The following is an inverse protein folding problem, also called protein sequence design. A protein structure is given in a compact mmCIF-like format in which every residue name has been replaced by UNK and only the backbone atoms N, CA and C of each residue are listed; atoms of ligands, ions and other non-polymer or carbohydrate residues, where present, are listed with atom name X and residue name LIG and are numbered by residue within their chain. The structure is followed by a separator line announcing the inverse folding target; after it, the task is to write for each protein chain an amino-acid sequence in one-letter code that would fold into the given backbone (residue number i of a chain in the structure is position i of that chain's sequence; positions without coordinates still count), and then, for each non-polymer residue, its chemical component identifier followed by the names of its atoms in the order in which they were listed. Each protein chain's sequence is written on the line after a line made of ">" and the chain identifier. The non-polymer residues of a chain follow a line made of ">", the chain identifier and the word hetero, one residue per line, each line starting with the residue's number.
data_IF_844180124888
#
_entry.id   IF_844180124888
#
_cell.length_a   1.000
_cell.length_b   1.000
_cell.length_c   1.000
_cell.angle_alpha   90.00
_cell.angle_beta   90.00
_cell.angle_gamma   90.00
#
_symmetry.space_group_name_H-M   'P 1'
#
loop_
_entity.id
_entity.type
_entity.pdbx_description
1 polymer ?
#
# COMPACT_ATOMS: atom_id res chain seq x y z
N UNK A 1 57.61 -27.68 -19.40
CA UNK A 1 56.08 -27.76 -19.60
C UNK A 1 55.66 -28.12 -18.32
N UNK A 2 54.80 -27.75 -17.10
CA UNK A 2 54.37 -27.61 -16.08
C UNK A 2 52.86 -27.01 -16.45
N UNK A 3 51.96 -28.60 -16.27
CA UNK A 3 50.24 -28.92 -16.35
C UNK A 3 50.00 -27.72 -15.09
N UNK A 4 48.89 -26.66 -14.83
CA UNK A 4 48.43 -26.33 -14.24
C UNK A 4 47.05 -26.70 -14.31
N UNK A 5 46.62 -27.95 -12.94
CA UNK A 5 44.89 -28.84 -13.05
C UNK A 5 44.26 -27.51 -12.14
N UNK A 6 43.04 -26.71 -12.93
CA UNK A 6 42.52 -25.87 -12.14
C UNK A 6 41.70 -27.06 -11.67
N UNK A 7 41.44 -26.88 -10.33
CA UNK A 7 40.67 -27.49 -9.07
C UNK A 7 39.54 -26.70 -9.44
N UNK A 8 38.12 -26.87 -9.86
CA UNK A 8 36.79 -26.25 -9.89
C UNK A 8 36.47 -26.79 -8.62
N UNK A 9 36.28 -25.86 -7.50
CA UNK A 9 35.63 -26.20 -6.38
C UNK A 9 33.84 -25.85 -6.93
N UNK A 10 33.43 -26.85 -7.58
CA UNK A 10 31.63 -26.47 -7.04
C UNK A 10 31.07 -26.43 -5.59
N UNK A 11 31.11 -25.00 -5.19
CA UNK A 11 30.18 -24.65 -4.34
C UNK A 11 28.84 -24.96 -4.47
N UNK A 12 28.04 -26.01 -4.36
CA UNK A 12 27.04 -26.24 -3.98
C UNK A 12 26.06 -25.53 -3.35
N UNK A 13 25.69 -24.19 -3.15
CA UNK A 13 24.82 -23.25 -3.05
C UNK A 13 22.93 -24.23 -2.49
N UNK A 14 23.18 -24.86 -1.41
CA UNK A 14 21.83 -25.01 -0.69
C UNK A 14 20.85 -23.68 -0.88
N UNK A 15 20.55 -23.94 -2.01
CA UNK A 15 19.14 -22.77 -1.47
C UNK A 15 18.33 -23.20 -0.83
N UNK A 16 18.22 -22.80 0.24
CA UNK A 16 17.40 -22.14 1.25
C UNK A 16 16.26 -22.21 0.58
N UNK A 17 15.07 -23.49 -0.27
CA UNK A 17 13.90 -23.28 -0.59
C UNK A 17 13.04 -22.44 0.28
N UNK A 18 13.16 -21.06 0.17
CA UNK A 18 11.76 -20.05 1.58
C UNK A 18 10.98 -20.34 0.17
N UNK A 19 10.19 -21.38 0.74
CA UNK A 19 8.82 -21.15 -0.18
C UNK A 19 7.20 -20.15 -0.26
N UNK A 20 8.11 -19.34 -1.22
CA UNK A 20 7.39 -18.05 -1.53
C UNK A 20 5.43 -18.48 -1.57
N UNK A 21 5.12 -18.37 0.07
CA UNK A 21 3.74 -18.56 -0.56
C UNK A 21 3.06 -18.13 -1.74
N UNK A 22 2.84 -18.13 -2.68
CA UNK A 22 2.15 -17.57 -3.64
C UNK A 22 0.88 -17.22 -3.71
N UNK A 23 0.82 -16.28 -3.40
CA UNK A 23 -0.63 -15.43 -2.88
C UNK A 23 -1.72 -15.66 -4.08
N UNK A 24 -2.71 -16.44 -3.84
CA UNK A 24 -3.82 -16.90 -4.84
C UNK A 24 -4.25 -15.77 -4.34
N UNK A 25 -5.50 -14.90 -5.60
CA UNK A 25 -6.31 -14.26 -5.31
C UNK A 25 -7.91 -15.23 -5.61
N UNK A 26 -8.18 -15.23 -4.52
CA UNK A 26 -10.05 -15.43 -4.29
C UNK A 26 -10.61 -14.84 -5.21
N UNK A 27 -11.02 -15.61 -6.62
CA UNK A 27 -11.99 -15.00 -7.22
C UNK A 27 -13.25 -15.28 -6.79
N UNK A 28 -14.06 -16.08 -6.32
CA UNK A 28 -14.84 -16.62 -6.03
C UNK A 28 -15.62 -15.97 -4.90
N UNK A 29 -15.35 -15.37 -3.80
CA UNK A 29 -15.54 -14.39 -2.83
C UNK A 29 -16.49 -13.70 -3.26
N UNK A 30 -17.54 -13.53 -2.31
CA UNK A 30 -18.43 -12.17 -2.74
C UNK A 30 -17.56 -10.91 -2.58
N UNK A 31 -17.15 -10.82 -1.49
CA UNK A 31 -15.98 -9.19 -1.72
C UNK A 31 -15.45 -9.43 -2.95
N UNK A 32 -14.53 -10.14 -3.29
CA UNK A 32 -14.06 -9.80 -4.82
C UNK A 32 -14.68 -9.20 -5.84
N UNK A 33 -16.11 -10.20 -6.33
CA UNK A 33 -16.98 -10.00 -7.14
C UNK A 33 -17.52 -8.58 -7.13
N UNK A 34 -17.82 -8.05 -5.52
CA UNK A 34 -18.22 -6.84 -5.25
C UNK A 34 -17.36 -6.05 -5.62
N UNK A 35 -15.64 -6.05 -5.11
CA UNK A 35 -14.78 -5.16 -5.86
C UNK A 35 -14.83 -5.54 -7.41
N UNK A 36 -14.83 -6.11 -7.90
CA UNK A 36 -14.94 -6.08 -9.57
C UNK A 36 -15.74 -5.65 -10.28
N UNK A 37 -17.40 -5.11 -9.81
CA UNK A 37 -18.27 -4.36 -9.77
C UNK A 37 -18.55 -3.12 -9.70
N UNK A 38 -17.12 -2.39 -9.39
CA UNK A 38 -16.83 -1.33 -8.74
C UNK A 38 -16.57 -0.49 -9.77
N UNK A 39 -16.83 0.79 -10.06
CA UNK A 39 -16.14 1.87 -11.20
C UNK A 39 -14.92 1.97 -10.47
N UNK A 40 -14.04 2.09 -9.71
CA UNK A 40 -12.93 2.79 -9.47
C UNK A 40 -12.02 1.38 -8.77
N UNK A 41 -11.42 0.44 -9.57
CA UNK A 41 -10.57 -0.38 -9.11
C UNK A 41 -9.17 -0.48 -8.52
N UNK A 42 -8.80 -0.01 -7.63
CA UNK A 42 -7.80 0.07 -6.85
C UNK A 42 -6.77 -1.59 -7.10
N UNK A 43 -5.83 -1.59 -7.71
CA UNK A 43 -4.74 -2.53 -6.82
C UNK A 43 -3.41 -2.45 -6.80
N UNK A 44 -3.28 -2.90 -5.44
CA UNK A 44 -1.28 -2.67 -5.17
C UNK A 44 -0.97 -3.89 -4.49
N UNK A 45 -0.59 -4.10 -5.48
CA UNK A 45 -0.03 -5.68 -5.46
C UNK A 45 1.79 -5.06 -5.11
N UNK A 46 2.32 -4.96 -4.17
CA UNK A 46 3.27 -4.49 -4.11
C UNK A 46 3.91 -3.15 -5.19
N UNK A 47 4.80 -3.56 -6.13
CA UNK A 47 5.33 -2.47 -7.01
C UNK A 47 4.20 -2.70 -8.01
N UNK A 48 3.54 -3.88 -8.42
CA UNK A 48 1.99 -3.62 -9.82
C UNK A 48 1.07 -3.02 -8.75
N UNK A 49 1.01 -1.77 -9.50
CA UNK A 49 -0.36 -0.34 -8.83
C UNK A 49 -0.90 -0.77 -10.60
N UNK A 50 -2.16 -0.73 -10.11
CA UNK A 50 -3.00 -1.07 -11.44
C UNK A 50 -4.60 0.11 -11.24
N UNK A 51 -5.17 0.89 -11.92
CA UNK A 51 -6.29 1.06 -11.91
C UNK A 51 -6.97 0.99 -12.94
N UNK A 52 -8.28 0.32 -12.72
CA UNK A 52 -9.26 -0.64 -13.64
C UNK A 52 -8.30 -1.18 -15.20
N UNK A 53 -7.73 -1.90 -14.02
CA UNK A 53 -6.56 -3.12 -14.90
C UNK A 53 -5.77 -1.95 -15.61
N UNK A 54 -5.30 -0.89 -15.41
CA UNK A 54 -4.19 -0.07 -16.55
C UNK A 54 -3.42 -0.35 -15.49
N UNK A 55 -1.86 -0.17 -15.74
CA UNK A 55 -0.96 0.15 -14.73
C UNK A 55 -0.18 1.35 -14.69
N UNK A 56 -0.22 1.86 -14.01
CA UNK A 56 0.54 3.12 -13.21
C UNK A 56 2.43 2.96 -12.56
N UNK A 57 2.72 3.84 -12.35
CA UNK A 57 3.40 4.33 -11.70
C UNK A 57 3.83 5.22 -10.43
N UNK A 58 4.41 5.66 -9.40
CA UNK A 58 4.68 6.91 -8.71
C UNK A 58 6.15 7.20 -9.95
N UNK A 59 6.09 8.45 -9.42
CA UNK A 59 7.10 9.09 -10.30
C UNK A 59 7.03 9.79 -11.62
N UNK A 60 6.13 9.04 -12.56
CA UNK A 60 5.29 9.75 -13.77
C UNK A 60 4.96 11.00 -14.01
N UNK A 61 5.20 11.85 -14.90
CA UNK A 61 4.50 13.06 -15.46
C UNK A 61 2.75 13.12 -15.44
N UNK A 62 2.35 14.18 -14.59
CA UNK A 62 1.18 14.20 -14.22
C UNK A 62 0.62 14.38 -16.21
N UNK A 63 1.00 14.28 -17.02
CA UNK A 63 0.04 13.97 -18.23
C UNK A 63 0.01 12.23 -18.74
N UNK A 64 0.96 11.68 -18.05
CA UNK A 64 0.46 10.20 -17.97
C UNK A 64 -0.40 9.61 -16.97
N UNK A 65 0.09 10.49 -16.12
CA UNK A 65 -1.45 10.07 -15.14
C UNK A 65 -3.03 10.78 -15.56
N UNK A 66 -3.05 11.70 -16.38
CA UNK A 66 -4.26 11.76 -16.63
C UNK A 66 -4.59 10.85 -17.76
N UNK A 67 -3.65 9.90 -18.23
CA UNK A 67 -3.97 8.98 -19.39
C UNK A 67 -4.80 7.77 -18.86
N UNK A 68 -4.61 7.66 -17.42
CA UNK A 68 -4.54 6.69 -16.74
C UNK A 68 -6.04 6.62 -16.31
N UNK A 69 -5.99 7.84 -15.57
CA UNK A 69 -7.30 8.38 -14.26
C UNK A 69 -8.33 9.81 -14.89
N UNK A 70 -8.01 10.09 -16.27
CA UNK A 70 -8.74 10.65 -16.54
C UNK A 70 -8.31 12.43 -16.29
N UNK A 71 -9.53 13.47 -16.62
CA UNK A 71 -9.25 14.86 -16.25
C UNK A 71 -9.14 15.00 -15.04
N UNK A 72 -8.55 15.61 -14.60
CA UNK A 72 -8.34 16.71 -13.12
C UNK A 72 -8.78 17.79 -13.05
N UNK A 73 -8.70 18.35 -11.82
CA UNK A 73 -8.74 19.94 -11.38
C UNK A 73 -7.40 19.92 -10.64
N UNK A 74 -7.06 20.79 -10.61
CA UNK A 74 -6.26 21.90 -9.47
C UNK A 74 -7.00 22.22 -8.41
N UNK A 75 -5.91 21.80 -6.90
CA UNK A 75 -6.44 22.54 -5.95
C UNK A 75 -5.56 22.53 -5.12
N UNK A 76 -4.87 24.10 -4.75
CA UNK A 76 -4.39 24.38 -3.83
C UNK A 76 -2.71 25.26 -3.98
N UNK A 77 -2.68 26.18 -2.36
CA UNK A 77 -1.40 26.83 -2.88
C UNK A 77 -0.16 26.13 -2.10
N UNK A 78 0.46 25.84 -2.40
CA UNK A 78 1.92 25.40 -2.07
C UNK A 78 2.00 23.97 -3.03
N UNK A 79 2.84 23.06 -2.97
CA UNK A 79 2.72 21.62 -3.17
C UNK A 79 1.61 20.81 -4.09
N UNK A 80 1.86 21.12 -5.85
CA UNK A 80 0.41 21.36 -5.97
C UNK A 80 -0.22 20.22 -5.89
N UNK A 81 -1.28 20.39 -5.54
CA UNK A 81 -2.42 19.27 -5.19
C UNK A 81 -3.60 18.81 -6.48
N UNK A 82 -3.41 17.46 -6.92
CA UNK A 82 -4.17 17.75 -8.23
C UNK A 82 -5.29 16.62 -7.80
N UNK A 83 -6.71 16.87 -7.92
CA UNK A 83 -8.06 15.91 -7.81
C UNK A 83 -8.32 15.91 -8.79
N UNK A 84 -8.71 14.03 -9.57
CA UNK A 84 -9.20 13.56 -10.23
C UNK A 84 -10.65 13.64 -10.32
N UNK A 85 -11.32 14.48 -10.98
CA UNK A 85 -12.70 14.69 -11.39
C UNK A 85 -13.69 13.61 -10.50
N UNK A 86 -13.50 12.12 -11.10
CA UNK A 86 -14.29 11.31 -10.87
C UNK A 86 -13.78 10.32 -10.38
N UNK A 87 -12.68 10.67 -9.47
CA UNK A 87 -11.64 9.44 -8.89
C UNK A 87 -12.03 9.87 -7.22
N UNK A 88 -11.86 8.97 -6.24
CA UNK A 88 -11.52 9.15 -4.76
C UNK A 88 -9.81 9.17 -4.60
N UNK A 89 -9.22 9.95 -5.58
CA UNK A 89 -7.76 10.37 -5.81
C UNK A 89 -7.56 11.35 -5.61
N UNK A 90 -6.15 11.92 -4.96
CA UNK A 90 -5.21 13.55 -4.66
C UNK A 90 -4.54 12.68 -4.95
N UNK A 91 -3.27 13.44 -6.04
CA UNK A 91 -2.16 13.20 -6.00
C UNK A 91 -1.12 14.73 -5.74
N UNK A 92 0.06 14.29 -5.35
CA UNK A 92 0.98 15.82 -5.10
C UNK A 92 1.72 15.25 -6.09
N UNK A 93 2.17 16.45 -6.88
CA UNK A 93 3.90 16.64 -7.34
C UNK A 93 4.71 17.20 -6.73
N UNK A 94 5.88 16.64 -7.01
CA UNK A 94 7.19 17.72 -6.65
C UNK A 94 6.71 18.90 -7.94
N UNK A 95 7.66 19.64 -7.28
CA UNK A 95 8.41 21.04 -8.45
C UNK A 95 8.86 20.96 -9.89
N UNK A 96 8.80 19.61 -10.64
CA UNK A 96 9.17 19.14 -11.61
C UNK A 96 8.06 18.58 -12.33
N UNK A 97 7.03 18.45 -11.69
CA UNK A 97 5.24 17.83 -12.45
C UNK A 97 5.05 16.43 -12.59
N UNK A 98 5.94 15.88 -11.53
CA UNK A 98 5.99 14.51 -11.60
C UNK A 98 4.91 14.34 -10.67
N UNK A 99 4.26 12.87 -10.39
CA UNK A 99 3.61 12.42 -9.55
C UNK A 99 4.23 11.43 -8.31
N UNK A 100 4.52 12.05 -6.86
CA UNK A 100 5.47 11.56 -5.97
C UNK A 100 4.87 10.95 -5.03
N UNK A 101 3.48 11.59 -5.02
CA UNK A 101 2.31 10.98 -3.90
C UNK A 101 1.06 10.74 -4.47
N UNK A 102 0.47 9.73 -3.99
CA UNK A 102 -0.79 9.32 -4.21
C UNK A 102 -2.01 9.25 -3.05
N UNK A 103 -2.72 9.47 -2.66
CA UNK A 103 -3.94 9.14 -1.64
C UNK A 103 -5.00 8.89 -2.52
N UNK A 104 -5.54 7.32 -1.78
CA UNK A 104 -6.71 7.28 -2.24
C UNK A 104 -7.67 6.84 -1.19
N UNK A 105 -8.70 7.67 -0.99
CA UNK A 105 -9.67 6.89 -0.09
C UNK A 105 -10.84 6.47 -0.51
N UNK A 106 -11.52 5.56 0.61
CA UNK A 106 -12.46 4.82 0.72
C UNK A 106 -13.85 5.98 0.44
N UNK A 107 -14.35 6.55 -0.24
CA UNK A 107 -15.45 7.90 -0.89
C UNK A 107 -15.48 7.34 -1.83
N UNK A 108 -16.72 7.86 -2.55
CA UNK A 108 -17.00 8.55 -4.21
C UNK A 108 -17.26 6.96 -4.87
N UNK A 109 -17.57 6.06 -4.29
CA UNK A 109 -18.17 4.78 -4.79
C UNK A 109 -16.96 3.87 -4.87
N UNK A 110 -15.85 3.84 -3.71
CA UNK A 110 -14.68 2.79 -3.60
C UNK A 110 -15.20 2.37 -2.35
N UNK A 111 -15.41 1.12 -2.10
CA UNK A 111 -16.21 0.82 -0.88
C UNK A 111 -14.55 -0.53 -0.71
N UNK A 112 -13.82 -1.42 -1.82
CA UNK A 112 -12.71 -2.14 -1.81
C UNK A 112 -11.51 -1.70 -2.53
N UNK A 113 -10.85 -1.97 -1.73
CA UNK A 113 -9.47 -1.96 -2.65
C UNK A 113 -8.46 -3.09 -2.40
N UNK A 114 -7.82 -3.62 -3.58
CA UNK A 114 -7.14 -4.89 -3.80
C UNK A 114 -5.45 -4.54 -3.20
N UNK A 115 -5.23 -5.23 -2.06
CA UNK A 115 -3.59 -4.86 -1.28
C UNK A 115 -2.87 -6.11 -1.70
N UNK A 116 -1.92 -6.54 -2.24
CA UNK A 116 -1.36 -8.04 -2.16
C UNK A 116 -1.97 -8.94 -2.20
N UNK A 117 -3.02 -8.46 -3.19
CA UNK A 117 -3.96 -9.80 -3.93
C UNK A 117 -4.92 -10.22 -2.52
N UNK A 118 -5.13 -9.69 -2.14
CA UNK A 118 -5.91 -9.53 -1.07
C UNK A 118 -7.22 -8.45 -0.68
N UNK A 119 -8.52 -8.56 -0.65
CA UNK A 119 -9.44 -7.62 -0.70
C UNK A 119 -9.39 -6.95 0.80
N UNK A 120 -9.34 -5.64 0.55
CA UNK A 120 -9.42 -4.73 1.73
C UNK A 120 -10.86 -3.85 1.88
N UNK A 121 -11.66 -4.43 2.87
CA UNK A 121 -13.23 -3.62 3.06
C UNK A 121 -13.30 -2.30 3.56
N UNK A 122 -13.92 -1.38 3.47
CA UNK A 122 -13.83 0.03 3.70
C UNK A 122 -13.77 0.19 5.28
N UNK A 123 -14.90 -0.98 5.72
CA UNK A 123 -15.53 -1.54 6.94
C UNK A 123 -14.74 -2.10 7.58
N UNK A 124 -13.55 -2.65 6.87
CA UNK A 124 -13.09 -3.59 7.34
C UNK A 124 -11.77 -3.15 8.82
N UNK A 125 -11.85 -3.92 9.72
CA UNK A 125 -10.92 -3.25 10.94
C UNK A 125 -9.63 -3.76 10.33
N UNK A 126 -8.16 -3.02 10.29
CA UNK A 126 -6.70 -3.32 10.25
C UNK A 126 -6.07 -4.46 10.53
N UNK A 127 -6.80 -5.23 11.69
CA UNK A 127 -6.09 -6.45 12.37
C UNK A 127 -6.91 -7.91 11.62
N UNK A 128 -8.24 -7.61 10.78
CA UNK A 128 -8.80 -8.41 10.36
C UNK A 128 -7.73 -8.60 9.01
N UNK A 129 -7.96 -7.28 8.28
CA UNK A 129 -7.57 -7.47 6.63
C UNK A 129 -5.65 -7.91 7.20
N UNK A 130 -5.26 -7.68 8.12
CA UNK A 130 -3.67 -8.55 8.79
C UNK A 130 -3.86 -9.75 8.61
N UNK A 131 -4.66 -10.36 9.64
CA UNK A 131 -4.89 -11.70 9.60
C UNK A 131 -5.59 -12.43 8.10
N UNK A 132 -6.27 -11.62 7.12
CA UNK A 132 -6.30 -12.18 5.97
C UNK A 132 -5.32 -12.46 4.79
N UNK A 133 -4.56 -11.53 4.96
CA UNK A 133 -3.26 -11.66 4.14
C UNK A 133 -2.42 -12.13 4.36
N UNK A 134 -1.58 -13.08 3.58
CA UNK A 134 -0.13 -13.59 4.17
C UNK A 134 0.90 -12.71 3.81
N UNK A 135 0.75 -11.73 3.45
CA UNK A 135 2.26 -10.33 3.00
C UNK A 135 2.73 -9.94 4.17
N UNK A 136 1.43 -9.74 5.52
CA UNK A 136 2.17 -8.91 6.47
C UNK A 136 1.66 -9.53 7.61
N UNK A 137 2.88 -8.89 8.61
CA UNK A 137 2.41 -8.78 10.10
C UNK A 137 2.67 -7.37 10.68
N UNK A 138 2.36 -7.48 11.88
CA UNK A 138 2.37 -6.04 12.51
C UNK A 138 3.45 -5.19 12.75
N UNK A 139 4.49 -6.23 12.73
CA UNK A 139 6.11 -6.07 13.15
C UNK A 139 6.55 -5.63 11.90
N UNK A 140 5.71 -5.80 10.80
CA UNK A 140 6.05 -5.51 9.32
C UNK A 140 6.03 -3.95 9.49
N UNK A 141 5.02 -3.20 10.26
CA UNK A 141 4.70 -1.36 10.31
C UNK A 141 5.44 -0.89 10.98
N UNK A 142 5.48 0.40 10.63
CA UNK A 142 6.13 1.64 11.93
C UNK A 142 4.61 1.92 12.04
N UNK A 143 4.28 2.32 13.18
CA UNK A 143 3.10 2.63 14.29
C UNK A 143 3.19 3.96 14.63
N UNK A 144 2.32 4.65 13.96
CA UNK A 144 1.75 6.34 14.30
C UNK A 144 0.36 6.39 15.20
N UNK A 145 -0.17 7.27 15.77
CA UNK A 145 -1.39 7.98 16.34
C UNK A 145 -2.26 7.61 14.25
N UNK A 146 -2.30 7.90 14.03
CA UNK A 146 -2.68 7.95 12.39
C UNK A 146 -2.82 6.54 11.33
N UNK A 147 -1.89 6.01 12.26
CA UNK A 147 -2.31 4.31 11.21
C UNK A 147 -0.51 4.08 11.15
N UNK A 148 -0.67 2.84 9.82
CA UNK A 148 0.20 2.11 9.92
C UNK A 148 1.22 2.27 8.29
N UNK A 149 2.45 2.25 8.37
CA UNK A 149 3.61 2.64 7.49
C UNK A 149 4.27 1.36 7.12
N UNK A 150 4.26 0.51 5.95
CA UNK A 150 5.10 -0.18 5.71
C UNK A 150 5.62 -0.06 4.53
N UNK A 151 7.21 -0.25 4.02
CA UNK A 151 8.32 0.26 3.63
C UNK A 151 8.21 -0.77 2.70
N UNK A 152 8.62 -0.64 0.90
CA UNK A 152 8.84 -1.67 -0.14
C UNK A 152 9.83 -1.12 -0.49
N UNK A 153 10.65 -1.83 -0.27
CA UNK A 153 12.19 -1.24 -0.23
C UNK A 153 12.17 -1.51 -2.30
N UNK A 154 11.95 -2.03 -2.55
CA UNK A 154 11.86 -2.95 -4.27
C UNK A 154 11.67 -1.90 -5.07
N UNK A 155 10.75 -1.39 -5.12
CA UNK A 155 10.51 -0.38 -5.80
C UNK A 155 10.27 0.90 -5.14
N UNK A 156 11.00 1.40 -4.22
CA UNK A 156 10.54 2.32 -3.15
C UNK A 156 9.28 2.71 -3.02
N UNK A 157 8.48 2.64 -2.50
CA UNK A 157 7.17 3.12 -1.87
C UNK A 157 7.17 2.91 -1.18
N UNK A 158 6.31 3.77 -0.24
CA UNK A 158 5.48 3.68 0.96
C UNK A 158 4.45 3.76 1.30
N UNK A 159 3.58 2.81 1.91
CA UNK A 159 2.21 2.50 2.25
C UNK A 159 2.08 3.14 3.45
N UNK A 160 1.07 4.55 3.48
CA UNK A 160 0.72 4.46 4.85
C UNK A 160 -1.13 4.13 4.98
N UNK A 161 -1.08 3.26 5.58
CA UNK A 161 -2.51 2.83 6.12
C UNK A 161 -3.00 3.79 6.91
N UNK A 162 -3.75 4.58 6.70
CA UNK A 162 -4.50 5.71 7.73
C UNK A 162 -5.76 4.70 7.82
N UNK A 163 -5.56 4.36 9.49
CA UNK A 163 -6.67 3.84 9.91
C UNK A 163 -6.07 4.47 11.70
N UNK A 164 -6.39 5.56 12.53
CA UNK A 164 -6.47 5.66 13.69
C UNK A 164 -6.05 4.57 14.84
N UNK A 165 -4.78 4.11 15.30
CA UNK A 165 -4.75 3.43 16.62
C UNK A 165 -4.91 3.44 17.99
N UNK A 166 -5.32 2.90 18.63
CA UNK A 166 -5.50 2.48 19.76
C UNK A 166 -4.28 2.55 20.34
N UNK A 167 -3.93 2.98 21.51
CA UNK A 167 -3.32 3.00 22.54
C UNK A 167 -3.22 2.57 23.97
N UNK A 168 -2.68 1.59 24.54
CA UNK A 168 -2.79 2.02 26.03
C UNK A 168 -2.16 2.62 26.53
N UNK A 169 -2.99 2.83 27.81
CA UNK A 169 -2.33 4.12 28.27
C UNK A 169 -2.24 3.30 29.84
N UNK A 170 -0.84 3.93 30.12
CA UNK A 170 0.35 3.76 31.29
C UNK A 170 -0.38 4.95 32.65
N UNK A 171 -0.53 4.30 33.70
CA UNK A 171 -0.64 5.67 34.95
C UNK A 171 -2.25 5.74 34.56
N UNK A 172 -2.59 7.17 35.56
CA UNK A 172 -3.71 7.74 35.70
C UNK A 172 -4.05 9.25 35.77
N UNK A 173 -5.31 9.92 35.89
CA UNK A 173 -4.85 11.17 36.06
C UNK A 173 -4.38 12.05 34.64
N UNK A 174 -3.44 13.36 35.50
CA UNK A 174 -3.06 14.72 34.52
C UNK A 174 -1.70 13.82 33.86
N UNK A 175 -1.10 12.58 34.69
CA UNK A 175 0.49 12.47 34.20
C UNK A 175 0.32 10.86 33.35
N UNK A 176 -0.98 10.94 32.74
CA UNK A 176 -0.85 9.83 31.75
C UNK A 176 0.06 9.46 30.60
N UNK A 177 0.59 8.75 30.67
CA UNK A 177 1.36 8.18 29.15
C UNK A 177 0.59 7.11 27.73
N UNK A 178 1.26 7.65 26.78
CA UNK A 178 0.47 6.97 25.80
C UNK A 178 1.76 5.58 26.04
N UNK A 179 1.04 3.92 26.25
CA UNK A 179 1.39 2.76 26.24
C UNK A 179 1.76 2.44 24.68
N UNK A 180 2.05 0.59 24.55
CA UNK A 180 1.72 0.00 23.63
C UNK A 180 0.40 0.35 22.75
N UNK A 181 0.65 0.03 21.19
CA UNK A 181 -0.65 0.03 20.74
C UNK A 181 -1.61 -1.17 20.49
N UNK A 182 -2.70 -1.11 20.66
CA UNK A 182 -3.30 -2.70 20.64
C UNK A 182 -3.55 -3.11 19.11
N UNK A 183 -3.19 -4.11 19.38
CA UNK A 183 -3.04 -4.64 17.65
C UNK A 183 -4.44 -5.49 17.34
N UNK A 184 -5.13 -5.68 18.73
CA UNK A 184 -6.63 -6.69 18.72
C UNK A 184 -7.74 -6.08 18.78
N UNK A 185 -7.30 -4.50 18.59
CA UNK A 185 -8.89 -3.44 18.88
C UNK A 185 -8.54 -2.19 17.81
N UNK A 186 -8.24 -3.12 16.66
CA UNK A 186 -8.05 -1.69 15.68
C UNK A 186 -8.77 -0.78 14.82
N UNK A 187 -9.21 0.18 14.41
CA UNK A 187 -9.92 0.88 13.34
C UNK A 187 -10.18 0.37 12.15
N UNK A 188 -10.97 0.93 11.14
CA UNK A 188 -11.11 0.28 9.62
C UNK A 188 -10.11 1.54 9.12
N UNK A 189 -9.43 1.05 7.87
CA UNK A 189 -8.63 1.94 6.84
C UNK A 189 -9.57 2.79 6.45
N UNK A 190 -9.38 3.70 6.40
CA UNK A 190 -10.30 5.13 5.88
C UNK A 190 -9.16 5.37 4.55
N UNK A 191 -8.31 5.61 4.20
CA UNK A 191 -7.35 5.67 3.42
C UNK A 191 -5.69 5.06 3.31
N UNK A 192 -5.75 5.17 1.83
CA UNK A 192 -3.86 4.31 2.12
C UNK A 192 -3.10 5.79 0.73
N UNK A 193 -2.24 6.17 1.80
CA UNK A 193 -1.57 6.90 0.64
C UNK A 193 -0.26 6.36 0.54
N UNK A 194 0.24 6.64 -0.90
CA UNK A 194 1.67 5.51 -1.46
C UNK A 194 2.26 6.53 -1.87
N UNK A 195 3.73 7.05 -0.92
CA UNK A 195 4.65 7.94 -1.65
C UNK A 195 6.15 6.94 -2.27
N UNK A 196 6.51 7.55 -3.33
CA UNK A 196 7.38 7.43 -4.17
C UNK A 196 8.76 8.00 -3.38
N UNK A 197 10.06 7.04 -2.82
CA UNK A 197 10.72 8.24 -2.27
C UNK A 197 12.43 7.35 -3.01
N UNK A 198 13.08 8.72 -3.18
CA UNK A 198 14.18 8.71 -4.55
C UNK A 198 16.02 8.39 -3.16
#
# INVERSE_FOLDING_TARGET
>A
MKQYVYLIVILFLTSCKTSIKKETKDTNSPAYKAFMAQKHRFELNGCELTYNGKPFRLGMSLKEFEKVFGDYNTKGIGNFIVKFIDSPITASKDSVDIINALGISFKKGVNYMMVNHTILSKEEKFEDFIRKTSKFEFDDFLISSDGYKYEQPNCNYKYFFRSPVIFNRIGGGHMALTGKPKLDETSPVRKITINYYQ
#
